data_IF_140428439847
#
_entry.id   IF_140428439847
#
_cell.length_a   1.000
_cell.length_b   1.000
_cell.length_c   1.000
_cell.angle_alpha   90.00
_cell.angle_beta   90.00
_cell.angle_gamma   90.00
#
_symmetry.space_group_name_H-M   'P 1'
#
loop_
_entity.id
_entity.type
_entity.pdbx_description
1 polymer ?
#
# COMPACT_ATOMS: atom_id res chain seq x y z
N UNK A 1 16.20 -21.41 -21.70
CA UNK A 1 14.92 -21.38 -21.20
C UNK A 1 14.33 -20.32 -21.21
N UNK A 2 13.60 -19.70 -22.18
CA UNK A 2 12.85 -18.20 -21.74
C UNK A 2 11.49 -18.37 -20.44
N UNK A 3 11.61 -18.02 -19.62
CA UNK A 3 10.78 -18.52 -18.63
C UNK A 3 10.03 -17.28 -18.59
N UNK A 4 8.49 -17.82 -19.18
CA UNK A 4 7.34 -16.79 -19.43
C UNK A 4 7.11 -16.94 -17.76
N UNK A 5 7.45 -15.42 -17.57
CA UNK A 5 6.92 -14.29 -16.17
C UNK A 5 5.59 -13.63 -16.87
N UNK A 6 4.34 -14.41 -16.16
CA UNK A 6 3.23 -13.56 -16.40
C UNK A 6 3.22 -11.78 -15.65
N UNK A 7 2.54 -11.05 -16.27
CA UNK A 7 2.08 -9.63 -15.78
C UNK A 7 1.92 -9.47 -14.66
N UNK A 8 2.09 -8.81 -13.75
CA UNK A 8 1.62 -8.34 -12.34
C UNK A 8 -0.05 -8.44 -12.43
N UNK A 9 -0.99 -8.58 -11.59
CA UNK A 9 -2.14 -8.34 -11.42
C UNK A 9 -2.49 -7.15 -10.66
N UNK A 10 -3.46 -6.45 -11.06
CA UNK A 10 -4.09 -5.26 -10.86
C UNK A 10 -4.66 -5.55 -9.22
N UNK A 11 -5.15 -4.98 -8.55
CA UNK A 11 -5.90 -5.44 -7.59
C UNK A 11 -6.52 -4.08 -6.32
N UNK A 12 -6.87 -3.45 -6.58
CA UNK A 12 -6.59 -2.20 -6.10
C UNK A 12 -7.68 -1.99 -4.29
N UNK A 13 -8.04 -3.55 -4.15
CA UNK A 13 -7.99 -4.48 -2.64
C UNK A 13 -6.78 -4.50 -1.65
N UNK A 14 -5.93 -5.01 -2.69
CA UNK A 14 -4.25 -5.94 -2.56
C UNK A 14 -3.50 -4.84 -2.49
N UNK A 15 -3.25 -3.84 -3.00
CA UNK A 15 -2.15 -3.21 -3.01
C UNK A 15 -2.48 -1.48 -4.14
N UNK A 16 -1.65 -0.66 -3.60
CA UNK A 16 -2.42 0.39 -4.07
C UNK A 16 -1.41 0.50 -5.96
N UNK A 17 -1.93 1.44 -6.28
CA UNK A 17 -1.66 1.91 -7.84
C UNK A 17 -0.59 2.17 -7.96
N UNK A 18 0.56 2.90 -6.65
CA UNK A 18 1.44 3.07 -7.59
C UNK A 18 2.75 1.79 -7.25
N UNK A 19 2.43 0.89 -6.51
CA UNK A 19 2.95 -0.55 -6.45
C UNK A 19 3.08 -1.55 -7.63
N UNK A 20 1.43 -1.43 -8.28
CA UNK A 20 1.61 -2.25 -9.13
C UNK A 20 2.18 -1.92 -10.55
N UNK A 21 2.13 0.03 -10.41
CA UNK A 21 2.93 0.27 -11.41
C UNK A 21 4.69 0.13 -11.42
N UNK A 22 4.92 0.18 -10.02
CA UNK A 22 6.34 -0.03 -10.35
C UNK A 22 6.74 -1.26 -10.68
N UNK A 23 5.87 -2.61 -10.27
CA UNK A 23 5.60 -4.32 -10.99
C UNK A 23 5.58 -4.49 -11.77
N UNK A 24 4.96 -3.44 -12.94
CA UNK A 24 4.84 -3.47 -14.46
C UNK A 24 5.83 -3.24 -15.04
N UNK A 25 6.98 -1.85 -14.60
CA UNK A 25 7.71 -1.27 -14.84
C UNK A 25 9.38 -2.39 -14.57
N UNK A 26 8.96 -3.19 -13.29
CA UNK A 26 10.16 -4.46 -12.94
C UNK A 26 9.87 -5.19 -14.28
N UNK A 27 8.69 -5.62 -14.63
CA UNK A 27 8.08 -6.53 -15.39
C UNK A 27 8.68 -6.62 -16.87
N UNK A 28 8.32 -5.31 -17.40
CA UNK A 28 9.06 -4.61 -18.71
C UNK A 28 10.50 -4.97 -18.96
N UNK A 29 10.92 -4.82 -18.11
CA UNK A 29 12.79 -5.46 -17.68
C UNK A 29 13.44 -6.20 -18.20
N UNK A 30 12.31 -7.49 -17.66
CA UNK A 30 12.94 -9.06 -17.75
C UNK A 30 12.06 -9.86 -18.53
N UNK A 31 10.42 -9.06 -19.08
CA UNK A 31 9.52 -9.92 -19.82
C UNK A 31 10.22 -10.40 -21.71
N UNK A 32 10.04 -11.41 -22.11
CA UNK A 32 10.94 -11.79 -23.48
C UNK A 32 9.45 -11.40 -24.45
N UNK A 33 8.46 -10.89 -24.15
CA UNK A 33 6.85 -10.36 -24.77
C UNK A 33 7.18 -9.06 -25.62
N UNK A 34 7.12 -9.16 -26.84
CA UNK A 34 7.27 -8.29 -27.72
C UNK A 34 7.01 -7.26 -27.13
N UNK A 35 7.47 -5.63 -27.56
CA UNK A 35 6.63 -4.62 -27.13
C UNK A 35 5.25 -3.98 -27.40
N UNK A 36 5.22 -4.53 -28.98
CA UNK A 36 3.68 -4.26 -29.58
C UNK A 36 2.66 -5.18 -29.19
N UNK A 37 3.19 -6.05 -27.78
CA UNK A 37 1.85 -6.73 -26.86
C UNK A 37 1.74 -6.53 -25.51
N UNK A 38 3.00 -6.06 -25.29
CA UNK A 38 2.85 -5.44 -23.71
C UNK A 38 1.30 -4.39 -23.38
N UNK A 39 1.41 -3.68 -24.19
CA UNK A 39 0.14 -3.20 -23.84
C UNK A 39 -1.10 -3.59 -23.80
N UNK A 40 -1.37 -4.04 -24.81
CA UNK A 40 -2.48 -4.97 -25.18
C UNK A 40 -2.99 -6.41 -24.06
N UNK A 41 -1.46 -6.54 -23.48
CA UNK A 41 -2.11 -7.96 -22.47
C UNK A 41 -2.23 -7.31 -21.27
N UNK A 42 -1.33 -6.26 -20.80
CA UNK A 42 -1.79 -5.24 -19.27
C UNK A 42 -3.07 -4.84 -19.71
N UNK A 43 -3.96 -4.39 -20.65
CA UNK A 43 -5.00 -3.90 -20.63
C UNK A 43 -6.35 -4.96 -20.42
N UNK A 44 -5.97 -6.18 -21.21
CA UNK A 44 -6.82 -7.69 -21.07
C UNK A 44 -6.66 -8.00 -19.54
N UNK A 45 -5.88 -7.93 -18.52
CA UNK A 45 -5.21 -8.61 -17.47
C UNK A 45 -5.59 -7.43 -16.46
N UNK A 46 -6.36 -6.13 -16.75
CA UNK A 46 -7.58 -5.36 -15.91
C UNK A 46 -8.28 -5.68 -15.47
N UNK A 47 -8.81 -5.99 -14.20
CA UNK A 47 -9.98 -6.09 -13.28
C UNK A 47 -11.16 -5.76 -14.22
N UNK A 48 -12.07 -6.64 -14.52
CA UNK A 48 -13.57 -6.17 -14.93
C UNK A 48 -14.36 -5.36 -14.13
N UNK A 49 -14.35 -6.10 -12.86
CA UNK A 49 -15.35 -5.86 -11.75
C UNK A 49 -14.22 -5.38 -10.42
N UNK A 50 -14.40 -3.74 -11.07
CA UNK A 50 -13.36 -2.97 -10.10
C UNK A 50 -14.20 -1.18 -9.77
N UNK A 51 -14.22 -0.46 -8.93
CA UNK A 51 -14.70 0.59 -8.42
C UNK A 51 -14.47 1.63 -9.73
N UNK A 52 -12.99 1.37 -10.02
CA UNK A 52 -12.39 2.66 -10.62
C UNK A 52 -12.93 1.92 -12.22
N UNK A 53 -13.18 0.94 -12.65
CA UNK A 53 -13.70 0.92 -13.98
C UNK A 53 -13.03 0.96 -15.31
N UNK A 54 -11.33 1.12 -14.50
CA UNK A 54 -10.03 1.36 -15.81
C UNK A 54 -9.93 0.36 -17.09
N UNK A 55 -10.39 -1.07 -16.48
CA UNK A 55 -10.53 -1.50 -17.87
C UNK A 55 -11.51 -1.35 -18.95
N UNK A 56 -12.79 -0.94 -18.83
CA UNK A 56 -13.79 -0.43 -19.36
C UNK A 56 -13.31 0.99 -20.13
N UNK A 57 -12.55 2.14 -19.28
CA UNK A 57 -12.08 3.00 -19.48
C UNK A 57 -11.02 3.02 -20.63
N UNK A 58 -10.23 2.33 -20.62
CA UNK A 58 -8.67 2.30 -21.37
C UNK A 58 -9.22 1.90 -22.78
N UNK A 59 -10.23 0.72 -22.85
CA UNK A 59 -11.37 -0.12 -24.32
C UNK A 59 -12.13 1.01 -24.74
N UNK A 60 -12.81 2.29 -24.31
CA UNK A 60 -13.42 3.05 -24.38
C UNK A 60 -12.40 4.28 -25.29
N UNK A 61 -11.36 4.57 -24.90
CA UNK A 61 -10.51 5.73 -24.92
C UNK A 61 -8.86 5.51 -25.40
N UNK A 62 -8.58 4.43 -25.36
CA UNK A 62 -7.45 3.99 -26.38
C UNK A 62 -7.88 2.82 -27.59
N UNK A 63 -7.15 3.47 -28.57
CA UNK A 63 -7.33 2.58 -29.54
C UNK A 63 -6.53 1.71 -29.47
N UNK A 64 -6.92 0.09 -30.22
CA UNK A 64 -6.21 -0.99 -30.63
C UNK A 64 -4.82 -1.03 -30.82
N UNK A 65 -5.33 0.38 -32.47
CA UNK A 65 -3.43 0.44 -32.46
C UNK A 65 -2.47 1.29 -31.97
N UNK A 66 -3.01 2.44 -31.13
CA UNK A 66 -2.58 2.82 -29.89
C UNK A 66 -1.70 1.62 -28.61
N UNK A 67 -2.43 0.80 -27.98
CA UNK A 67 -1.90 -0.59 -27.90
C UNK A 67 -1.18 -1.83 -28.31
N UNK A 68 -0.88 -1.31 -29.98
CA UNK A 68 -0.38 -2.20 -30.49
C UNK A 68 1.27 -1.27 -30.87
N UNK A 69 1.37 -0.71 -30.04
CA UNK A 69 2.79 0.29 -30.84
C UNK A 69 3.61 -0.19 -29.74
N UNK A 70 5.03 0.02 -29.80
CA UNK A 70 6.30 -0.06 -28.93
C UNK A 70 6.37 0.74 -27.54
N UNK A 71 5.56 1.65 -28.11
CA UNK A 71 5.37 2.65 -26.74
C UNK A 71 3.73 2.22 -26.12
N UNK A 72 2.69 0.95 -26.67
CA UNK A 72 1.57 0.79 -26.17
C UNK A 72 1.75 1.06 -24.58
N UNK A 73 2.44 0.01 -23.93
CA UNK A 73 3.04 -0.42 -22.28
C UNK A 73 2.64 1.11 -22.16
N UNK A 74 3.70 2.37 -22.16
CA UNK A 74 3.80 3.88 -21.96
C UNK A 74 2.33 4.18 -22.15
N UNK A 75 1.70 4.37 -23.04
CA UNK A 75 0.67 4.72 -23.13
C UNK A 75 -0.32 4.38 -22.19
N UNK A 76 -0.87 2.91 -22.05
CA UNK A 76 -1.58 2.47 -21.00
C UNK A 76 -1.26 2.66 -19.59
N UNK A 77 0.48 2.94 -19.06
CA UNK A 77 0.45 3.55 -17.96
C UNK A 77 0.32 4.99 -17.79
N UNK A 78 0.47 5.80 -18.57
CA UNK A 78 0.35 7.21 -18.56
C UNK A 78 -1.53 7.36 -18.12
N UNK A 79 -2.39 6.61 -19.36
CA UNK A 79 -3.85 6.80 -18.77
C UNK A 79 -4.47 6.11 -17.80
N UNK A 80 -3.55 5.11 -16.91
CA UNK A 80 -3.72 5.14 -15.95
C UNK A 80 -3.15 5.88 -14.55
N UNK A 81 -2.30 6.69 -14.70
CA UNK A 81 -1.67 7.63 -14.09
C UNK A 81 -2.97 7.99 -13.90
N UNK A 82 -3.33 8.70 -15.50
CA UNK A 82 -4.66 10.17 -14.76
C UNK A 82 -5.51 10.04 -13.99
N UNK A 83 -5.94 8.34 -14.40
CA UNK A 83 -7.26 8.14 -13.83
C UNK A 83 -7.56 7.54 -12.16
N UNK A 84 -5.96 6.59 -12.13
CA UNK A 84 -5.92 6.50 -10.45
C UNK A 84 -5.06 6.60 -9.92
N UNK A 85 -3.92 7.92 -10.43
CA UNK A 85 -3.01 8.16 -9.06
C UNK A 85 -3.15 8.85 -7.91
N UNK A 86 -4.48 9.81 -8.35
CA UNK A 86 -5.07 10.86 -7.86
C UNK A 86 -5.83 10.24 -6.58
N UNK A 87 -6.58 9.20 -6.88
CA UNK A 87 -7.47 8.39 -5.79
C UNK A 87 -6.70 8.07 -5.04
N UNK A 88 -5.39 7.02 -5.65
CA UNK A 88 -4.57 6.30 -4.57
C UNK A 88 -4.07 7.18 -3.82
N UNK A 89 -3.47 8.38 -3.94
CA UNK A 89 -3.21 9.35 -2.96
C UNK A 89 -3.84 9.94 -2.41
N UNK A 90 -5.12 10.18 -2.65
CA UNK A 90 -6.41 10.74 -1.61
C UNK A 90 -6.87 9.62 -0.84
N UNK A 91 -6.37 8.37 -0.72
CA UNK A 91 -6.83 7.40 -0.58
C UNK A 91 -6.00 6.97 0.41
N UNK A 92 -4.42 7.10 0.51
CA UNK A 92 -3.42 7.07 1.19
C UNK A 92 -3.37 7.75 2.32
N UNK A 93 -3.61 9.32 1.65
CA UNK A 93 -3.36 10.83 2.39
C UNK A 93 -4.64 10.35 3.77
N UNK A 94 -6.19 10.14 3.16
CA UNK A 94 -7.19 9.69 4.28
C UNK A 94 -6.65 8.84 5.56
N UNK A 95 -5.98 7.36 4.74
CA UNK A 95 -5.65 6.04 5.69
C UNK A 95 -4.43 6.94 6.29
N UNK A 96 -3.88 7.70 6.38
CA UNK A 96 -2.25 8.47 6.68
C UNK A 96 -3.02 8.88 8.03
N UNK A 97 -3.93 10.11 7.88
CA UNK A 97 -4.50 10.63 8.84
C UNK A 97 -5.15 10.00 9.56
N UNK A 98 -5.85 9.31 9.61
CA UNK A 98 -6.67 7.69 10.24
C UNK A 98 -6.04 7.40 10.94
N UNK A 99 -4.73 7.10 10.70
CA UNK A 99 -3.29 6.11 11.09
C UNK A 99 -3.28 7.36 12.85
N UNK A 100 -2.91 8.55 12.03
CA UNK A 100 -1.95 9.65 12.38
C UNK A 100 -2.55 10.07 13.47
N UNK A 101 -3.81 10.50 13.66
CA UNK A 101 -5.00 11.64 14.45
C UNK A 101 -4.98 10.23 15.70
N UNK A 102 -5.12 9.37 15.31
CA UNK A 102 -5.63 8.12 16.34
C UNK A 102 -5.00 8.03 17.66
N UNK A 103 -6.26 8.74 18.55
CA UNK A 103 -5.25 8.74 20.27
C UNK A 103 -6.24 7.64 20.70
N UNK A 104 -5.98 7.08 21.87
CA UNK A 104 -6.79 6.35 22.94
C UNK A 104 -8.00 7.07 23.66
N UNK A 105 -9.16 6.65 23.54
CA UNK A 105 -10.26 7.78 24.03
C UNK A 105 -10.42 7.25 25.58
N UNK A 106 -11.31 8.20 26.43
CA UNK A 106 -11.34 8.06 27.83
C UNK A 106 -11.48 6.75 28.82
N UNK A 107 -12.50 6.46 27.84
CA UNK A 107 -13.09 4.99 28.16
C UNK A 107 -13.17 3.15 26.95
N UNK A 108 -12.03 3.67 26.22
CA UNK A 108 -11.32 2.73 25.70
C UNK A 108 -10.59 1.59 26.50
N UNK A 109 -10.40 0.45 26.65
CA UNK A 109 -9.04 -0.05 27.03
C UNK A 109 -8.32 -0.30 26.35
N UNK A 110 -7.40 -0.16 26.89
CA UNK A 110 -5.92 -0.45 26.19
C UNK A 110 -5.65 -1.63 25.46
N UNK A 111 -6.10 -2.76 25.28
CA UNK A 111 -6.14 -3.94 24.70
C UNK A 111 -7.03 -3.00 23.21
N UNK A 112 -8.25 -2.91 23.50
CA UNK A 112 -9.06 -2.09 22.22
C UNK A 112 -8.44 -1.37 21.40
N UNK A 113 -7.56 -0.61 22.50
CA UNK A 113 -6.39 0.60 21.41
C UNK A 113 -5.54 0.18 20.63
N UNK A 114 -4.90 -0.98 21.03
CA UNK A 114 -3.54 -1.66 20.58
C UNK A 114 -4.23 -2.68 19.33
N UNK A 115 -5.18 -2.72 19.31
CA UNK A 115 -5.55 -3.94 18.41
C UNK A 115 -6.56 -2.63 17.28
N UNK A 116 -6.69 -2.01 17.66
CA UNK A 116 -7.84 -0.42 16.12
C UNK A 116 -6.25 -0.13 16.25
N UNK A 117 -4.90 0.10 16.80
CA UNK A 117 -3.71 1.16 16.66
C UNK A 117 -3.31 -0.15 15.38
N UNK A 118 -2.69 -1.29 15.29
CA UNK A 118 -2.42 -2.39 14.57
C UNK A 118 -3.27 -1.89 13.45
N UNK A 119 -4.79 -2.09 13.47
CA UNK A 119 -5.52 -2.42 12.51
C UNK A 119 -5.12 -1.01 11.66
N UNK A 120 -5.06 0.12 11.78
CA UNK A 120 -5.02 1.37 11.43
C UNK A 120 -3.61 1.15 10.42
N UNK A 121 -2.71 0.70 11.56
CA UNK A 121 -1.42 0.59 10.77
C UNK A 121 -1.38 0.08 9.83
N UNK A 122 -1.94 -1.28 9.51
CA UNK A 122 -1.78 -1.84 8.63
C UNK A 122 -2.33 -1.88 7.09
N UNK A 123 -2.94 -0.33 7.61
CA UNK A 123 -3.88 0.22 6.38
C UNK A 123 -2.56 1.33 5.62
N UNK A 124 -1.76 1.57 6.40
CA UNK A 124 -0.65 2.67 5.98
C UNK A 124 0.01 1.75 5.39
N UNK A 125 0.55 0.37 6.08
CA UNK A 125 1.42 -0.16 5.43
C UNK A 125 1.38 -0.88 4.00
N UNK A 126 -0.05 -1.46 3.98
CA UNK A 126 -0.41 -2.01 2.46
C UNK A 126 -0.12 -0.79 1.42
N UNK A 127 -0.07 0.72 1.62
CA UNK A 127 0.37 1.70 0.48
C UNK A 127 1.94 1.94 0.65
N UNK A 128 2.54 0.94 1.33
CA UNK A 128 3.73 0.84 1.63
C UNK A 128 4.50 2.21 2.21
N UNK A 129 3.70 2.00 3.00
CA UNK A 129 4.30 3.63 4.15
C UNK A 129 4.27 3.14 5.89
N UNK A 130 5.78 2.06 5.33
CA UNK A 130 6.70 1.72 6.56
C UNK A 130 7.10 2.26 7.35
N UNK A 131 6.65 2.27 8.81
CA UNK A 131 7.18 2.86 10.00
C UNK A 131 8.63 2.19 10.52
N UNK A 132 9.74 2.47 11.42
CA UNK A 132 10.29 1.73 11.90
C UNK A 132 9.80 1.33 13.46
N UNK A 133 10.21 0.34 13.75
CA UNK A 133 9.54 -0.30 14.83
C UNK A 133 9.78 0.74 15.99
N UNK A 134 10.81 1.25 16.17
CA UNK A 134 10.74 2.27 17.53
C UNK A 134 10.01 3.85 16.91
N UNK A 135 9.60 4.01 16.16
CA UNK A 135 8.84 5.17 15.57
C UNK A 135 7.32 5.06 16.06
N UNK A 136 6.99 3.48 15.70
CA UNK A 136 5.48 2.84 15.70
C UNK A 136 5.77 2.77 17.54
N UNK A 137 6.48 1.92 18.06
CA UNK A 137 5.80 2.08 19.84
C UNK A 137 6.33 3.41 20.21
N UNK A 138 7.02 4.08 19.90
CA UNK A 138 6.99 5.87 20.59
C UNK A 138 5.55 6.72 19.94
N UNK A 139 5.17 6.25 19.21
CA UNK A 139 3.30 6.48 18.71
C UNK A 139 2.47 6.22 19.54
N UNK A 140 2.65 4.65 19.44
CA UNK A 140 1.84 3.58 20.39
C UNK A 140 1.70 4.29 22.12
N UNK A 141 3.12 4.56 22.42
CA UNK A 141 2.90 4.30 24.06
C UNK A 141 2.54 6.45 24.06
N UNK A 142 2.63 7.13 23.42
CA UNK A 142 2.20 8.11 23.17
C UNK A 142 0.79 8.69 23.46
N UNK A 143 0.27 8.02 22.12
CA UNK A 143 -1.51 7.83 22.03
C UNK A 143 -2.29 7.10 22.89
N UNK A 144 -1.34 6.43 23.91
CA UNK A 144 -2.57 5.88 24.68
C UNK A 144 -2.99 6.26 26.16
N UNK A 145 -2.52 7.70 25.99
CA UNK A 145 -2.36 8.78 27.09
C UNK A 145 -2.19 7.68 28.35
N UNK A 146 -1.40 7.07 28.39
CA UNK A 146 -1.26 6.45 29.70
C UNK A 146 -0.66 7.13 30.65
N UNK A 147 -0.41 6.78 32.54
CA UNK A 147 0.26 7.54 33.15
C UNK A 147 1.53 7.37 33.24
N UNK A 148 2.44 8.05 33.78
CA UNK A 148 3.98 8.38 33.82
C UNK A 148 4.30 6.95 34.45
N UNK A 149 3.64 6.22 35.50
CA UNK A 149 3.53 5.21 36.64
C UNK A 149 4.05 3.91 35.10
N UNK A 150 2.48 3.66 34.56
CA UNK A 150 1.90 2.70 33.74
C UNK A 150 3.44 3.35 32.15
N UNK A 151 4.01 4.05 32.14
CA UNK A 151 4.75 4.38 31.11
C UNK A 151 6.12 3.36 31.58
N UNK A 152 6.30 3.98 32.39
CA UNK A 152 8.16 3.76 33.15
C UNK A 152 8.02 2.11 33.40
N UNK A 153 7.13 1.66 33.87
CA UNK A 153 6.76 -0.27 33.79
C UNK A 153 7.31 -0.86 32.19
N UNK A 154 6.56 0.17 31.10
CA UNK A 154 6.27 -0.56 29.92
C UNK A 154 8.31 -0.32 29.51
N UNK A 155 8.64 0.69 29.84
CA UNK A 155 10.06 1.37 29.22
C UNK A 155 11.13 0.24 29.92
N UNK A 156 10.59 -0.07 31.17
CA UNK A 156 11.56 -0.95 31.67
C UNK A 156 11.54 -2.36 30.99
N UNK A 157 10.60 -3.07 30.18
CA UNK A 157 10.18 -4.21 30.00
C UNK A 157 10.36 -4.04 28.75
N UNK A 158 11.32 -3.27 27.40
CA UNK A 158 11.46 -3.14 26.49
C UNK A 158 12.95 -3.61 26.25
N UNK A 159 12.88 -4.30 25.51
CA UNK A 159 14.52 -4.42 24.92
C UNK A 159 15.31 -3.68 24.08
N UNK A 160 16.06 -2.79 24.34
CA UNK A 160 16.64 -1.41 23.63
C UNK A 160 17.69 -1.74 22.45
N UNK A 161 17.93 -2.95 22.63
CA UNK A 161 19.17 -4.05 22.33
C UNK A 161 18.61 -4.38 20.98
N UNK A 162 17.42 -4.94 20.74
CA UNK A 162 17.08 -5.33 19.77
C UNK A 162 15.46 -4.65 18.92
N UNK A 163 15.74 -3.72 18.05
CA UNK A 163 15.12 -2.58 17.45
C UNK A 163 14.23 -3.15 17.14
N UNK A 164 14.08 -4.44 16.12
CA UNK A 164 12.97 -4.48 15.35
C UNK A 164 12.02 -5.34 16.28
N UNK A 165 12.37 -5.56 17.78
CA UNK A 165 11.46 -6.34 18.67
C UNK A 165 10.50 -4.91 19.48
N UNK A 166 10.96 -3.43 19.22
CA UNK A 166 10.53 -2.85 20.28
C UNK A 166 9.14 -2.40 20.00
N UNK A 167 8.25 -2.55 19.10
CA UNK A 167 6.63 -2.26 18.96
C UNK A 167 6.00 -3.41 19.68
N UNK A 168 6.33 -4.85 19.34
CA UNK A 168 5.81 -6.02 20.19
C UNK A 168 5.84 -5.70 21.59
N UNK A 169 7.23 -5.31 21.96
CA UNK A 169 7.67 -5.08 23.25
C UNK A 169 6.46 -4.06 23.89
N UNK A 170 6.24 -3.07 22.73
CA UNK A 170 5.79 -1.44 23.48
C UNK A 170 3.89 -1.91 23.34
N UNK A 171 3.44 -3.31 22.91
CA UNK A 171 1.78 -3.42 23.21
C UNK A 171 1.71 -4.50 24.83
N UNK A 172 2.70 -4.55 25.58
CA UNK A 172 2.39 -4.95 26.72
C UNK A 172 2.21 -3.55 27.81
N UNK A 173 1.52 -3.03 27.58
CA UNK A 173 0.76 -1.91 28.22
C UNK A 173 -0.53 -2.13 29.15
#
# INVERSE_FOLDING_TARGET
MSTKINPPNYNAKLKSYELYKQELLAWKEITDLDKKKQGVVIALSLPEDDESKIREKVFDQISLDDLKKDTGLTTLITFMDKHLAKDDLADSLAKFEDFEDFQRGPNQSIQDYVETFDAKYRKIEKKNMKLPSEILAFKLLRRAKITKEEKMLVLTGMNYENKPTLYDGSKEI
#
